data_IF_159649066974
#
_entry.id   IF_159649066974
#
_cell.length_a   1.000
_cell.length_b   1.000
_cell.length_c   1.000
_cell.angle_alpha   90.00
_cell.angle_beta   90.00
_cell.angle_gamma   90.00
#
_symmetry.space_group_name_H-M   'P 1'
#
loop_
_entity.id
_entity.type
_entity.pdbx_description
1 polymer ?
#
# COMPACT_ATOMS: atom_id res chain seq x y z
N UNK A 1 -1.99 -59.06 -2.51
CA UNK A 1 -0.72 -58.65 -1.78
C UNK A 1 -1.12 -57.10 -2.45
N UNK A 2 -1.03 -56.52 -1.12
CA UNK A 2 -1.06 -54.80 -0.87
C UNK A 2 0.60 -54.66 -1.30
N UNK A 3 0.75 -53.34 -1.69
CA UNK A 3 1.24 -52.26 -1.28
C UNK A 3 2.25 -51.48 -2.33
N UNK A 4 1.57 -50.30 -2.51
CA UNK A 4 2.75 -48.92 -2.77
C UNK A 4 2.78 -48.71 -4.48
N UNK A 5 2.51 -47.73 -4.35
CA UNK A 5 2.72 -46.69 -4.51
C UNK A 5 1.83 -44.86 -4.70
N UNK A 6 1.69 -44.21 -3.53
CA UNK A 6 1.39 -42.93 -3.60
C UNK A 6 2.69 -41.85 -4.11
N UNK A 7 2.62 -41.84 -5.47
CA UNK A 7 3.63 -40.53 -5.85
C UNK A 7 2.83 -39.27 -5.65
N UNK A 8 3.13 -38.46 -4.25
CA UNK A 8 3.32 -37.09 -4.17
C UNK A 8 3.60 -36.44 -5.38
N UNK A 9 3.72 -35.19 -6.07
CA UNK A 9 2.69 -34.18 -5.48
C UNK A 9 2.94 -32.75 -6.22
N UNK A 10 3.10 -31.53 -6.64
CA UNK A 10 2.94 -30.34 -7.11
C UNK A 10 3.48 -29.93 -8.25
N UNK A 11 2.18 -30.05 -9.44
CA UNK A 11 2.38 -28.74 -10.28
C UNK A 11 0.42 -28.86 -10.62
N UNK A 12 0.55 -27.70 -10.25
CA UNK A 12 -0.40 -26.69 -10.66
C UNK A 12 -0.45 -25.31 -10.36
N UNK A 13 1.17 -24.58 -10.25
CA UNK A 13 0.91 -23.25 -11.06
C UNK A 13 0.22 -23.15 -11.64
N UNK A 14 -1.28 -22.67 -11.22
CA UNK A 14 -2.34 -22.14 -12.38
C UNK A 14 -1.86 -21.28 -12.85
N UNK A 15 -1.29 -21.14 -14.32
CA UNK A 15 -1.29 -20.58 -15.26
C UNK A 15 -3.12 -20.11 -15.56
N UNK A 16 -2.90 -18.97 -14.83
CA UNK A 16 -4.26 -18.34 -15.42
C UNK A 16 -3.69 -17.19 -16.18
N UNK A 17 -3.56 -17.34 -17.87
CA UNK A 17 -3.65 -16.24 -18.86
C UNK A 17 -4.92 -15.87 -18.82
N UNK A 18 -5.48 -15.02 -17.77
CA UNK A 18 -6.79 -14.14 -18.31
C UNK A 18 -6.25 -13.48 -19.48
N UNK A 19 -6.69 -13.74 -20.70
CA UNK A 19 -7.10 -13.07 -21.65
C UNK A 19 -8.22 -12.34 -21.34
N UNK A 20 -8.50 -11.09 -20.85
CA UNK A 20 -9.17 -10.39 -20.67
C UNK A 20 -9.05 -8.56 -20.40
N UNK A 21 -9.34 -8.41 -21.60
CA UNK A 21 -9.30 -6.84 -21.55
C UNK A 21 -11.19 -5.92 -20.74
N UNK A 22 -10.55 -6.04 -19.28
CA UNK A 22 -11.31 -5.58 -18.22
C UNK A 22 -10.71 -4.29 -17.81
N UNK A 23 -11.18 -3.04 -17.31
CA UNK A 23 -10.56 -2.26 -16.80
C UNK A 23 -10.24 -2.28 -15.56
N UNK A 24 -9.43 -3.40 -15.11
CA UNK A 24 -9.39 -4.00 -13.92
C UNK A 24 -7.72 -3.90 -13.96
N UNK A 25 -7.28 -2.55 -13.00
CA UNK A 25 -6.02 -2.08 -12.61
C UNK A 25 -5.39 -3.43 -11.66
N UNK A 26 -4.10 -4.12 -11.72
CA UNK A 26 -3.40 -4.75 -11.43
C UNK A 26 -3.65 -4.48 -9.94
N UNK A 27 -3.42 -5.35 -8.97
CA UNK A 27 -3.08 -5.43 -7.45
C UNK A 27 -1.93 -4.27 -7.19
N UNK A 28 -0.49 -4.02 -7.86
CA UNK A 28 0.37 -3.36 -7.36
C UNK A 28 -0.29 -2.17 -8.22
N UNK A 29 -0.96 -1.70 -9.55
CA UNK A 29 -1.68 -0.52 -9.78
C UNK A 29 -2.52 0.10 -8.71
N UNK A 30 -3.22 -0.85 -7.89
CA UNK A 30 -3.99 -0.30 -7.20
C UNK A 30 -3.83 0.15 -5.77
N UNK A 31 -2.64 -0.48 -5.55
CA UNK A 31 -1.62 -0.03 -4.07
C UNK A 31 -1.16 0.92 -4.21
N UNK A 32 -0.74 1.77 -5.68
CA UNK A 32 0.24 2.84 -6.09
C UNK A 32 -0.91 3.87 -6.15
N UNK A 33 -2.62 3.66 -6.76
CA UNK A 33 -3.50 4.64 -6.57
C UNK A 33 -3.91 4.59 -4.98
N UNK A 34 -3.61 3.68 -4.29
CA UNK A 34 -4.38 3.86 -2.93
C UNK A 34 -3.12 4.59 -2.15
N UNK A 35 -1.38 4.37 -2.18
CA UNK A 35 -0.78 5.27 -1.88
C UNK A 35 -0.93 7.14 -2.32
N UNK A 36 -1.27 7.19 -4.06
CA UNK A 36 -1.22 8.29 -3.98
C UNK A 36 -2.53 9.00 -3.50
N UNK A 37 -3.87 8.13 -3.06
CA UNK A 37 -5.08 8.93 -2.48
C UNK A 37 -4.33 9.46 -1.03
N UNK A 38 -3.40 8.87 -0.75
CA UNK A 38 -3.29 8.87 1.00
C UNK A 38 -2.26 10.36 1.52
N UNK A 39 -1.46 10.61 -0.09
CA UNK A 39 -0.44 12.03 -0.17
C UNK A 39 -1.56 12.63 -0.77
N UNK A 40 -3.07 12.82 -1.11
CA UNK A 40 -3.79 13.88 -1.07
C UNK A 40 -4.41 14.02 -0.26
N UNK A 41 -4.92 12.99 0.48
CA UNK A 41 -5.60 13.50 1.97
C UNK A 41 -4.41 13.96 2.79
N UNK A 42 -3.76 14.18 3.19
CA UNK A 42 -2.28 13.87 3.95
C UNK A 42 -1.76 16.01 3.91
N UNK A 43 -2.18 16.74 1.94
CA UNK A 43 -2.19 17.20 1.88
C UNK A 43 -3.50 18.59 2.67
N UNK A 44 -4.58 17.82 2.05
CA UNK A 44 -5.92 18.62 2.40
C UNK A 44 -5.89 18.61 4.17
N UNK A 45 -5.43 17.66 4.75
CA UNK A 45 -5.29 17.25 6.12
C UNK A 45 -4.20 18.48 6.55
N UNK A 46 -3.10 18.97 6.18
CA UNK A 46 -2.52 20.10 6.40
C UNK A 46 -3.19 21.26 6.10
N UNK A 47 -4.04 21.63 5.07
CA UNK A 47 -4.71 22.86 4.57
C UNK A 47 -5.84 22.68 6.47
N UNK A 48 -6.19 21.71 6.68
CA UNK A 48 -7.21 22.34 7.47
C UNK A 48 -6.50 21.87 8.81
N UNK A 49 -5.16 22.06 9.07
CA UNK A 49 -4.69 22.48 10.23
C UNK A 49 -4.23 23.73 10.53
N UNK A 50 -3.83 24.40 9.21
CA UNK A 50 -3.42 25.39 8.90
C UNK A 50 -5.00 26.42 9.12
N UNK A 51 -5.93 26.25 8.65
CA UNK A 51 -6.97 26.82 8.60
C UNK A 51 -7.59 26.61 10.10
N UNK A 52 -7.39 25.76 10.61
CA UNK A 52 -8.01 25.64 12.31
C UNK A 52 -8.83 24.88 12.05
N UNK A 53 -9.64 23.90 10.96
CA UNK A 53 -10.87 23.58 10.84
C UNK A 53 -10.60 22.07 11.49
N UNK A 54 -10.88 21.98 13.02
CA UNK A 54 -11.06 20.68 13.97
C UNK A 54 -11.90 19.96 13.05
N UNK A 55 -13.18 20.04 12.36
CA UNK A 55 -14.02 18.91 12.04
C UNK A 55 -13.34 18.59 10.37
N UNK A 56 -13.03 18.97 9.86
CA UNK A 56 -12.41 18.57 8.58
C UNK A 56 -10.69 18.37 8.79
N UNK A 57 -10.05 18.60 9.45
CA UNK A 57 -8.63 17.72 10.24
C UNK A 57 -9.40 16.29 10.90
N UNK A 58 -10.21 16.27 11.53
CA UNK A 58 -10.30 15.32 12.25
C UNK A 58 -11.17 13.98 11.58
N UNK A 59 -11.58 14.49 10.51
CA UNK A 59 -12.21 13.34 9.11
C UNK A 59 -10.94 12.90 8.07
N UNK A 60 -10.16 13.67 8.37
CA UNK A 60 -9.01 13.48 6.81
C UNK A 60 -8.15 12.63 7.47
N UNK A 61 -7.26 12.97 9.30
CA UNK A 61 -6.49 12.08 10.03
C UNK A 61 -7.16 10.94 9.58
N UNK A 62 -8.55 10.58 10.12
CA UNK A 62 -9.09 9.09 10.14
C UNK A 62 -9.53 8.57 8.85
N UNK A 63 -9.28 9.19 7.79
CA UNK A 63 -9.14 8.96 6.38
C UNK A 63 -8.19 8.41 5.87
N UNK A 64 -6.82 8.91 6.32
CA UNK A 64 -5.73 8.87 5.98
C UNK A 64 -5.62 7.43 7.51
N UNK A 65 -5.48 7.25 8.18
CA UNK A 65 -5.24 6.22 8.89
C UNK A 65 -5.89 4.85 8.00
N UNK A 66 -7.53 4.96 7.47
CA UNK A 66 -8.14 3.72 7.41
C UNK A 66 -7.25 3.45 5.92
N UNK A 67 -6.82 3.71 4.91
CA UNK A 67 -6.24 3.94 3.97
C UNK A 67 -4.89 3.65 3.92
N UNK A 68 -3.97 3.55 4.80
CA UNK A 68 -2.80 3.00 5.32
C UNK A 68 -3.40 1.54 5.85
N UNK A 69 -3.96 1.57 6.90
CA UNK A 69 -4.06 0.38 7.34
C UNK A 69 -4.72 -0.68 6.27
N UNK A 70 -5.58 0.09 5.19
CA UNK A 70 -5.88 -1.11 4.11
C UNK A 70 -4.79 -1.41 3.76
N UNK A 71 -3.95 -0.74 3.14
CA UNK A 71 -2.66 -0.80 2.18
C UNK A 71 -1.94 -2.15 3.16
N UNK A 72 -1.86 -1.86 4.49
CA UNK A 72 -0.65 -2.20 5.23
C UNK A 72 -1.19 -3.83 5.21
N UNK A 73 -3.15 -3.77 5.44
CA UNK A 73 -3.64 -5.48 5.62
C UNK A 73 -3.48 -6.13 3.80
N UNK A 74 -2.89 -5.64 2.81
CA UNK A 74 -2.53 -6.01 1.60
C UNK A 74 -1.54 -6.92 1.82
N UNK A 75 -0.34 -6.40 2.24
CA UNK A 75 0.66 -6.85 2.76
C UNK A 75 0.70 -8.25 2.63
N UNK A 76 1.28 -9.63 2.23
CA UNK A 76 1.64 -10.63 2.12
C UNK A 76 2.70 -10.75 3.20
N UNK A 77 2.38 -11.04 4.46
CA UNK A 77 2.83 -11.47 5.84
C UNK A 77 4.39 -12.73 5.99
N UNK A 78 4.05 -13.36 4.92
CA UNK A 78 4.81 -14.71 4.46
C UNK A 78 5.82 -14.27 3.53
N UNK A 79 6.36 -12.88 3.25
CA UNK A 79 6.96 -12.35 2.38
C UNK A 79 8.74 -11.73 2.47
N UNK A 80 8.22 -11.75 3.98
CA UNK A 80 10.12 -12.03 4.58
C UNK A 80 10.00 -10.56 5.27
N UNK A 81 11.53 -10.46 5.29
CA UNK A 81 12.09 -9.11 6.17
C UNK A 81 11.62 -7.99 5.56
N UNK A 82 11.04 -7.76 4.46
CA UNK A 82 10.59 -6.30 3.49
C UNK A 82 9.28 -5.77 4.20
N UNK A 83 8.70 -7.11 4.14
CA UNK A 83 7.22 -6.87 4.76
C UNK A 83 6.87 -6.09 6.01
N UNK A 84 8.24 -6.66 7.17
CA UNK A 84 8.31 -6.27 8.60
C UNK A 84 8.65 -4.90 8.63
N UNK A 85 9.37 -4.43 7.44
CA UNK A 85 10.01 -3.19 7.43
C UNK A 85 8.70 -2.44 7.00
N UNK A 86 8.26 -2.59 5.86
CA UNK A 86 6.88 -1.82 5.81
C UNK A 86 5.67 -1.53 6.19
N UNK A 87 5.75 -2.73 7.27
CA UNK A 87 4.42 -2.61 8.51
C UNK A 87 4.89 -2.09 9.65
N UNK A 88 6.41 -1.79 10.02
CA UNK A 88 6.49 -0.47 10.70
C UNK A 88 6.46 0.57 9.94
N UNK A 89 6.80 0.99 9.07
CA UNK A 89 6.81 2.28 8.55
C UNK A 89 5.22 2.98 8.17
N UNK A 90 4.57 1.77 8.15
CA UNK A 90 3.28 2.44 8.30
C UNK A 90 2.37 2.52 9.87
N UNK A 91 3.24 1.40 10.30
CA UNK A 91 2.67 2.06 11.70
C UNK A 91 2.73 3.52 12.20
N UNK A 92 4.24 3.45 12.24
CA UNK A 92 4.81 4.69 12.43
C UNK A 92 4.36 5.99 11.71
N UNK A 93 3.81 5.69 10.31
CA UNK A 93 3.06 7.36 9.54
C UNK A 93 1.45 7.37 10.36
N UNK A 94 0.89 6.52 10.91
CA UNK A 94 -0.37 6.25 11.44
C UNK A 94 -0.10 7.02 13.09
N UNK A 95 0.96 6.61 13.63
CA UNK A 95 1.25 7.51 14.85
C UNK A 95 1.28 8.75 14.75
N UNK A 96 2.48 9.08 13.43
CA UNK A 96 2.79 11.01 13.16
C UNK A 96 1.51 11.09 13.03
N UNK A 97 0.55 10.61 12.21
CA UNK A 97 -0.80 11.55 11.49
C UNK A 97 -2.04 11.31 12.66
N UNK A 98 -2.23 10.71 13.67
CA UNK A 98 -2.76 10.65 14.72
C UNK A 98 -2.58 11.75 16.10
N UNK A 99 -1.18 11.63 16.33
CA UNK A 99 -0.46 12.53 17.04
C UNK A 99 -0.76 14.23 16.25
N UNK A 100 -0.04 14.15 15.02
CA UNK A 100 -0.56 15.91 14.31
C UNK A 100 -2.28 15.88 14.55
N UNK A 101 -2.67 15.20 14.30
CA UNK A 101 -4.18 15.59 14.56
C UNK A 101 -4.44 15.99 15.78
N UNK A 102 -4.18 15.77 17.12
CA UNK A 102 -4.41 16.11 18.63
C UNK A 102 -3.99 17.17 18.51
N UNK A 103 -2.40 17.51 18.22
CA UNK A 103 -1.41 18.54 19.00
C UNK A 103 -1.84 19.72 17.49
N UNK A 104 -2.52 19.72 16.86
CA UNK A 104 -2.37 20.66 15.28
C UNK A 104 -1.25 20.74 14.93
N UNK A 105 -0.03 19.93 14.42
CA UNK A 105 1.36 19.74 14.30
C UNK A 105 1.46 20.09 12.99
N UNK A 106 1.58 20.95 12.36
CA UNK A 106 1.93 20.38 10.60
C UNK A 106 3.14 19.57 10.51
N UNK A 107 4.30 19.87 11.75
CA UNK A 107 5.38 19.35 10.77
C UNK A 107 5.84 18.11 10.66
N UNK A 108 4.39 17.39 11.72
CA UNK A 108 4.87 15.89 12.06
C UNK A 108 3.33 15.16 10.58
N UNK A 109 2.80 16.34 9.93
CA UNK A 109 2.22 15.46 8.87
C UNK A 109 3.14 15.51 7.72
N UNK A 110 3.80 16.28 7.74
CA UNK A 110 5.36 17.00 6.70
C UNK A 110 6.34 15.54 7.04
N UNK A 111 6.91 14.81 8.13
CA UNK A 111 7.21 14.23 8.39
C UNK A 111 6.99 12.62 7.44
N UNK A 112 5.36 12.45 7.48
CA UNK A 112 4.96 11.45 7.51
C UNK A 112 4.52 11.46 5.93
N UNK A 113 4.61 12.88 5.31
CA UNK A 113 4.42 13.04 3.71
C UNK A 113 5.62 12.76 2.90
N UNK A 114 6.76 12.71 3.66
CA UNK A 114 8.54 12.28 3.49
C UNK A 114 8.44 11.17 3.62
N UNK A 115 7.92 10.09 4.31
CA UNK A 115 7.82 8.76 4.43
C UNK A 115 7.27 8.17 3.66
N UNK A 116 6.03 9.02 3.32
CA UNK A 116 4.88 8.18 1.91
C UNK A 116 5.55 8.29 0.45
N UNK A 117 6.48 9.58 0.05
CA UNK A 117 7.08 10.01 -1.04
C UNK A 117 8.41 8.74 -1.01
N UNK A 118 8.88 8.28 -0.36
CA UNK A 118 9.93 7.25 -0.40
C UNK A 118 9.62 5.88 -0.30
N UNK A 119 8.39 6.47 -0.09
CA UNK A 119 7.63 4.57 -0.73
C UNK A 119 6.97 4.60 -1.69
N UNK A 120 6.51 5.99 -2.77
CA UNK A 120 5.96 5.49 -3.78
C UNK A 120 6.92 5.15 -4.87
N UNK A 121 8.36 5.33 -4.44
CA UNK A 121 9.41 5.08 -5.61
C UNK A 121 9.79 3.30 -5.64
N UNK A 122 9.41 2.73 -4.44
CA UNK A 122 9.13 1.64 -4.31
C UNK A 122 8.52 1.05 -5.46
N UNK A 123 6.67 1.46 -4.85
CA UNK A 123 5.85 1.15 -6.11
C UNK A 123 6.39 1.14 -7.43
N UNK A 124 7.07 2.37 -7.75
CA UNK A 124 6.89 2.60 -9.30
C UNK A 124 8.41 1.55 -9.63
N UNK A 125 9.22 1.30 -8.80
CA UNK A 125 10.28 0.05 -9.01
C UNK A 125 9.57 -1.76 -9.35
N UNK A 126 8.60 -1.39 -8.33
CA UNK A 126 7.53 -2.84 -8.84
C UNK A 126 6.88 -2.39 -10.09
N UNK A 127 6.05 -1.66 -10.28
CA UNK A 127 5.30 -1.50 -11.08
C UNK A 127 6.30 -1.83 -12.94
N UNK A 128 7.42 -1.13 -12.57
CA UNK A 128 8.72 -1.29 -14.13
C UNK A 128 8.60 -2.94 -14.57
N UNK A 129 9.65 -3.62 -13.00
CA UNK A 129 9.59 -5.54 -12.78
C UNK A 129 8.16 -5.87 -13.71
N UNK A 130 6.71 -5.52 -13.08
CA UNK A 130 6.13 -6.38 -13.32
C UNK A 130 5.85 -5.93 -15.17
N UNK A 131 5.66 -4.96 -15.72
CA UNK A 131 5.66 -4.76 -17.14
C UNK A 131 6.68 -5.17 -17.84
N UNK A 132 8.37 -5.28 -17.39
CA UNK A 132 9.16 -5.80 -17.80
C UNK A 132 8.93 -7.67 -18.05
N UNK A 133 7.89 -8.03 -17.49
CA UNK A 133 7.39 -9.48 -17.53
C UNK A 133 6.48 -10.01 -18.44
N UNK A 134 5.92 -8.84 -19.31
CA UNK A 134 4.64 -9.77 -19.98
C UNK A 134 5.40 -9.84 -21.41
N UNK A 135 4.87 -11.27 -21.74
CA UNK A 135 5.44 -11.85 -22.43
C UNK A 135 5.15 -11.14 -24.12
N UNK A 136 6.53 -10.68 -24.67
CA UNK A 136 6.51 -10.14 -26.50
C UNK A 136 5.45 -11.18 -27.25
N UNK A 137 4.22 -10.84 -27.42
CA UNK A 137 3.76 -12.03 -28.20
C UNK A 137 4.09 -12.06 -29.08
N UNK A 138 4.39 -13.28 -30.05
CA UNK A 138 4.71 -13.59 -31.18
C UNK A 138 3.19 -14.58 -31.12
#
# INVERSE_FOLDING_TARGET
MLLSQFESGQDAYTKTQVEGVTSVSSPIECSAMVHQKIVDELNVLVEAIKDQDIKLKTVKSQRVIELIAGLDATLDLDAGDLVVTLHKLYEHTIQLVSLASIRMDVALITEAQELMDGLMVGWEGAMNNAQSQKPVGI
#
